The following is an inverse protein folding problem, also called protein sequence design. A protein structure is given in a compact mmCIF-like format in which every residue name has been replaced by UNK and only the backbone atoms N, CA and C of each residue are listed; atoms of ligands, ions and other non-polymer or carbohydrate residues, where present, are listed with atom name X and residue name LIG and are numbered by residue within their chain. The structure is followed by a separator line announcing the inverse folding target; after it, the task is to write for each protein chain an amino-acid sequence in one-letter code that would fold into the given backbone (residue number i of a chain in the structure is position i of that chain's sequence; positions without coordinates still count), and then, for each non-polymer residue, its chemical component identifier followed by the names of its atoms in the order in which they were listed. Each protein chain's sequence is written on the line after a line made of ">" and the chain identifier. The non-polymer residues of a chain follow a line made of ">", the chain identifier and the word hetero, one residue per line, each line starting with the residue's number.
data_IF_233078587608
#
_entry.id   IF_233078587608
#
_cell.length_a   1.000
_cell.length_b   1.000
_cell.length_c   1.000
_cell.angle_alpha   90.00
_cell.angle_beta   90.00
_cell.angle_gamma   90.00
#
_symmetry.space_group_name_H-M   'P 1'
#
loop_
_entity.id
_entity.type
_entity.pdbx_description
1 polymer ?
#
# COMPACT_ATOMS: atom_id res chain seq x y z
N UNK A 1 -7.48 25.43 7.62
CA UNK A 1 -8.95 24.24 6.95
C UNK A 1 -8.10 23.48 6.32
N UNK A 2 -8.18 22.29 6.36
CA UNK A 2 -7.62 20.93 5.29
C UNK A 2 -9.47 21.17 4.56
N UNK A 3 -9.38 21.48 3.55
CA UNK A 3 -10.35 21.05 2.33
C UNK A 3 -11.10 19.56 2.70
N UNK A 4 -12.47 19.45 3.36
CA UNK A 4 -13.12 18.30 4.12
C UNK A 4 -13.06 17.49 2.65
N UNK A 5 -12.77 17.62 1.57
CA UNK A 5 -12.62 16.34 0.67
C UNK A 5 -11.08 15.76 0.94
N UNK A 6 -10.22 16.45 1.20
CA UNK A 6 -8.73 15.80 1.19
C UNK A 6 -8.90 14.91 2.50
N UNK A 7 -9.61 15.56 3.84
CA UNK A 7 -9.89 14.47 5.01
C UNK A 7 -10.29 13.28 4.62
N UNK A 8 -11.79 12.92 3.65
CA UNK A 8 -12.05 11.99 3.40
C UNK A 8 -11.47 11.41 2.51
N UNK A 9 -10.37 11.70 1.49
CA UNK A 9 -9.50 11.11 0.65
C UNK A 9 -8.45 10.43 1.17
N UNK A 10 -7.66 11.23 2.57
CA UNK A 10 -6.34 10.74 3.27
C UNK A 10 -7.30 9.03 4.08
N UNK A 11 -8.79 9.36 4.32
CA UNK A 11 -9.37 8.33 5.37
C UNK A 11 -9.35 7.09 4.49
N UNK A 12 -10.00 7.17 3.25
CA UNK A 12 -10.10 5.80 2.16
C UNK A 12 -8.39 5.24 1.69
N UNK A 13 -7.54 6.26 1.82
CA UNK A 13 -6.22 5.74 1.58
C UNK A 13 -5.61 5.05 3.06
N UNK A 14 -5.89 5.42 3.91
CA UNK A 14 -5.51 4.88 5.20
C UNK A 14 -5.90 3.86 5.42
N UNK A 15 -7.36 3.17 5.20
CA UNK A 15 -8.44 1.62 6.04
C UNK A 15 -7.95 1.13 4.80
N UNK A 16 -7.27 1.68 3.05
CA UNK A 16 -6.65 0.84 1.89
C UNK A 16 -5.63 0.29 2.24
N UNK A 17 -4.49 1.18 2.50
CA UNK A 17 -3.32 0.69 3.21
C UNK A 17 -3.62 -0.38 4.58
N UNK A 18 -4.14 -0.33 5.61
CA UNK A 18 -4.50 -1.36 6.58
C UNK A 18 -4.95 -2.26 5.90
N UNK A 19 -5.42 -2.40 5.10
CA UNK A 19 -6.53 -3.70 4.02
C UNK A 19 -5.29 -4.44 3.50
N UNK A 20 -4.86 -3.91 2.89
CA UNK A 20 -3.45 -4.61 2.15
C UNK A 20 -2.33 -5.01 3.04
N UNK A 21 -2.37 -4.61 4.52
CA UNK A 21 -1.60 -4.94 5.61
C UNK A 21 -1.99 -6.65 5.64
N UNK A 22 -3.52 -6.47 5.92
CA UNK A 22 -3.68 -7.68 6.56
C UNK A 22 -3.94 -9.15 5.64
N UNK A 23 -3.03 -9.70 5.55
CA UNK A 23 -2.52 -11.08 5.42
C UNK A 23 -3.38 -12.06 4.41
N UNK A 24 -4.77 -11.56 4.54
CA UNK A 24 -6.08 -12.50 4.80
C UNK A 24 -7.30 -11.95 3.34
N UNK A 25 -6.60 -11.05 2.77
CA UNK A 25 -7.80 -10.06 1.66
C UNK A 25 -7.38 -11.22 0.56
N UNK A 26 -8.49 -11.63 0.38
CA UNK A 26 -8.44 -12.07 -1.53
C UNK A 26 -9.08 -10.52 -2.46
N UNK A 27 -8.25 -10.39 -3.02
CA UNK A 27 -9.02 -9.68 -4.56
C UNK A 27 -9.74 -8.50 -4.44
N UNK A 28 -10.85 -9.57 -4.59
CA UNK A 28 -12.27 -9.33 -4.46
C UNK A 28 -12.66 -8.77 -3.54
N UNK A 29 -12.46 -8.97 -2.28
CA UNK A 29 -12.93 -8.28 -0.92
C UNK A 29 -12.37 -6.72 -0.65
N UNK A 30 -10.91 -6.83 -1.32
CA UNK A 30 -10.56 -5.37 -0.28
C UNK A 30 -11.39 -4.05 -0.58
N UNK A 31 -11.91 -4.05 -2.10
CA UNK A 31 -12.84 -2.79 -2.75
C UNK A 31 -14.00 -2.53 -1.48
N UNK A 32 -14.77 -4.01 -1.41
CA UNK A 32 -15.81 -4.45 -0.43
C UNK A 32 -15.77 -3.57 1.07
N UNK A 33 -14.86 -4.59 1.49
CA UNK A 33 -14.40 -4.08 2.49
C UNK A 33 -13.90 -2.74 3.22
N UNK A 34 -13.16 -2.18 1.78
CA UNK A 34 -12.66 -0.72 1.96
C UNK A 34 -13.89 0.36 2.61
N UNK A 35 -15.18 -0.33 1.58
CA UNK A 35 -15.92 0.72 1.51
C UNK A 35 -16.99 0.71 2.88
N UNK A 36 -16.84 -0.88 3.58
CA UNK A 36 -17.39 -1.42 4.87
C UNK A 36 -16.57 -0.88 6.19
N UNK A 37 -15.41 -0.59 5.79
CA UNK A 37 -14.41 0.06 7.09
C UNK A 37 -14.33 1.46 7.21
N UNK A 38 -14.37 2.28 6.21
CA UNK A 38 -14.78 3.51 5.89
C UNK A 38 -15.89 3.93 6.01
N UNK A 39 -16.61 3.15 6.24
CA UNK A 39 -18.45 3.56 6.51
C UNK A 39 -18.87 4.58 5.53
N UNK A 40 -18.22 4.35 4.30
CA UNK A 40 -18.05 5.04 3.06
C UNK A 40 -19.59 4.54 1.92
N UNK A 41 -19.80 5.08 1.00
CA UNK A 41 -20.84 4.20 -0.08
C UNK A 41 -19.81 4.36 -1.24
N UNK A 42 -19.93 3.29 -2.23
CA UNK A 42 -19.18 3.15 -3.18
C UNK A 42 -19.21 4.29 -4.29
N UNK A 43 -20.16 4.50 -4.25
CA UNK A 43 -20.61 6.13 -4.95
C UNK A 43 -18.99 7.68 -4.47
N UNK A 44 -18.97 7.33 -3.42
CA UNK A 44 -18.19 8.08 -2.72
C UNK A 44 -17.20 7.90 -2.91
N UNK A 45 -15.86 6.69 -3.29
CA UNK A 45 -15.09 6.16 -3.18
C UNK A 45 -14.99 6.53 -4.87
N UNK A 46 -15.49 6.81 -5.81
CA UNK A 46 -15.41 6.79 -7.39
C UNK A 46 -15.35 8.49 -7.18
N UNK A 47 -16.50 9.30 -6.77
CA UNK A 47 -16.39 10.16 -6.44
C UNK A 47 -15.00 11.20 -6.22
N UNK A 48 -14.20 10.27 -5.14
CA UNK A 48 -12.66 10.92 -4.83
C UNK A 48 -11.52 10.39 -5.88
N UNK A 49 -11.96 9.05 -5.81
CA UNK A 49 -10.78 8.45 -7.33
C UNK A 49 -11.15 8.22 -8.75
N UNK A 50 -12.24 8.67 -9.00
CA UNK A 50 -12.66 8.59 -10.04
C UNK A 50 -13.33 6.37 -10.64
N UNK A 51 -12.18 6.00 -10.36
CA UNK A 51 -12.34 4.36 -10.17
C UNK A 51 -11.93 3.82 -9.22
N UNK A 52 -12.61 2.49 -8.43
CA UNK A 52 -12.75 2.10 -7.51
C UNK A 52 -10.81 1.71 -7.25
N UNK A 53 -10.38 0.77 -8.96
CA UNK A 53 -8.70 0.63 -8.55
C UNK A 53 -7.76 1.40 -9.09
N UNK A 54 -8.31 2.77 -9.06
CA UNK A 54 -7.40 4.11 -8.57
C UNK A 54 -7.14 4.02 -6.82
N UNK A 55 -8.04 3.72 -6.13
CA UNK A 55 -7.71 3.90 -4.92
C UNK A 55 -6.71 2.60 -4.69
N UNK A 56 -6.67 1.64 -5.64
CA UNK A 56 -5.99 0.27 -4.73
C UNK A 56 -4.41 0.73 -5.41
N UNK A 57 -4.40 1.14 -6.83
CA UNK A 57 -2.85 1.25 -6.90
C UNK A 57 -2.34 2.45 -6.39
N UNK A 58 -3.47 3.61 -5.70
CA UNK A 58 -2.59 4.66 -4.87
C UNK A 58 -1.82 4.21 -3.70
N UNK A 59 -3.01 3.36 -3.03
CA UNK A 59 -2.00 2.61 -1.91
C UNK A 59 -1.17 1.81 -2.11
N UNK A 60 -1.20 0.90 -3.45
CA UNK A 60 -0.39 0.10 -4.36
C UNK A 60 1.11 0.91 -3.94
N UNK A 61 1.11 2.12 -4.47
CA UNK A 61 2.06 3.07 -5.17
C UNK A 61 3.32 3.48 -3.62
N UNK A 62 1.95 3.70 -2.95
CA UNK A 62 2.37 4.16 -1.29
C UNK A 62 3.18 3.17 -0.55
N UNK A 63 2.49 1.99 -0.38
CA UNK A 63 3.09 0.67 0.20
C UNK A 63 4.82 0.54 -0.97
N UNK A 64 4.76 0.36 -2.12
CA UNK A 64 5.80 -0.05 -2.94
C UNK A 64 6.98 1.16 -2.61
N UNK A 65 6.69 2.58 -2.41
CA UNK A 65 7.67 3.61 -1.95
C UNK A 65 8.09 3.27 -0.67
N UNK A 66 6.84 3.37 0.22
CA UNK A 66 7.57 2.68 1.58
C UNK A 66 8.56 1.13 1.46
N UNK A 67 8.38 0.13 0.93
CA UNK A 67 8.95 -0.92 1.12
C UNK A 67 10.62 -0.53 0.36
N UNK A 68 10.50 0.26 -0.59
CA UNK A 68 11.62 0.61 -1.23
C UNK A 68 12.88 1.81 -0.69
N UNK A 69 11.98 2.34 0.08
CA UNK A 69 12.30 3.23 1.14
C UNK A 69 13.34 2.55 2.32
N UNK A 70 12.54 1.80 2.93
CA UNK A 70 13.66 0.61 3.84
C UNK A 70 14.31 -0.27 3.28
N UNK A 71 14.27 -0.21 1.94
CA UNK A 71 15.65 -1.13 1.62
C UNK A 71 16.25 -0.33 1.09
N UNK A 72 16.38 0.72 0.74
CA UNK A 72 17.25 2.02 0.40
C UNK A 72 17.84 2.72 1.69
N UNK A 73 17.36 2.33 2.99
CA UNK A 73 18.08 3.15 3.89
C UNK A 73 19.52 3.07 3.76
N UNK A 74 20.29 4.72 3.70
CA UNK A 74 21.51 4.51 2.74
C UNK A 74 22.80 4.83 4.27
N UNK A 75 22.22 4.49 5.47
CA UNK A 75 22.79 4.94 6.87
C UNK A 75 23.52 3.29 7.31
N UNK A 76 23.35 2.75 6.61
CA UNK A 76 23.70 0.95 7.15
C UNK A 76 23.78 0.34 5.78
N UNK A 77 24.37 0.88 4.72
CA UNK A 77 24.27 0.07 3.52
C UNK A 77 25.84 0.09 2.80
N UNK A 78 26.00 -1.07 2.68
CA UNK A 78 27.50 -1.71 2.51
C UNK A 78 28.24 -1.05 0.92
N UNK A 79 29.37 -0.18 1.38
CA UNK A 79 30.20 0.59 0.33
C UNK A 79 30.58 -1.00 -1.32
N UNK A 80 30.57 -1.90 -0.65
CA UNK A 80 30.85 -2.29 -1.32
C UNK A 80 29.51 -3.26 -2.29
N UNK A 81 29.09 -3.01 -3.93
CA UNK A 81 27.87 -3.41 -4.97
C UNK A 81 27.42 -4.44 -4.45
N UNK A 82 28.25 -6.08 -4.31
CA UNK A 82 28.06 -7.06 -4.41
C UNK A 82 27.29 -7.54 -2.95
N UNK A 83 28.18 -7.08 -1.79
CA UNK A 83 27.44 -7.11 -0.31
C UNK A 83 25.76 -6.46 -0.30
N UNK A 84 26.17 -5.07 -0.86
CA UNK A 84 24.62 -4.09 -1.11
C UNK A 84 24.15 -5.05 -1.84
N UNK A 85 23.82 -6.17 -3.06
CA UNK A 85 22.59 -6.89 -3.63
C UNK A 85 22.36 -7.70 -2.97
N UNK A 86 24.04 -8.34 -2.02
CA UNK A 86 23.41 -9.54 -1.20
C UNK A 86 22.25 -9.13 -0.37
N UNK A 87 22.55 -8.02 0.31
CA UNK A 87 21.77 -7.75 1.44
C UNK A 87 20.47 -6.92 1.32
N UNK A 88 19.71 -6.51 -0.41
CA UNK A 88 18.76 -6.17 -0.60
C UNK A 88 17.85 -7.72 -1.13
N UNK A 89 18.75 -8.51 -1.36
CA UNK A 89 18.12 -10.00 -1.67
C UNK A 89 17.60 -10.57 -0.35
N UNK A 90 18.60 -10.44 0.37
CA UNK A 90 18.17 -11.20 1.99
C UNK A 90 17.13 -10.64 2.54
N UNK A 91 17.04 -9.24 2.33
CA UNK A 91 15.40 -8.61 3.12
C UNK A 91 14.25 -8.63 1.86
N UNK A 92 14.26 -9.21 0.33
CA UNK A 92 13.01 -9.47 0.21
C UNK A 92 12.40 -11.00 0.21
N UNK A 93 13.22 -11.87 1.03
CA UNK A 93 12.16 -13.42 1.18
C UNK A 93 11.01 -12.75 2.37
N UNK A 94 10.99 -12.05 2.83
CA UNK A 94 10.00 -11.91 4.21
C UNK A 94 8.89 -11.03 3.68
N UNK A 95 8.65 -10.74 2.60
CA UNK A 95 7.39 -10.07 2.09
C UNK A 95 6.66 -10.03 1.05
N UNK A 96 6.96 -11.51 0.30
CA UNK A 96 7.31 -11.72 -1.08
C UNK A 96 6.48 -13.36 -1.03
N UNK A 97 7.07 -14.04 -0.28
CA UNK A 97 6.33 -15.52 -0.04
C UNK A 97 5.16 -15.95 0.27
N UNK A 98 3.92 -14.82 0.21
CA UNK A 98 2.86 -15.20 0.59
C UNK A 98 2.19 -15.03 -0.96
N UNK A 99 2.43 -14.79 -2.33
CA UNK A 99 1.57 -14.66 -2.97
C UNK A 99 1.55 -16.03 -3.61
N UNK A 100 0.35 -16.72 -3.88
CA UNK A 100 0.02 -18.07 -4.64
C UNK A 100 0.13 -17.93 -5.58
N UNK A 101 1.08 -18.95 -6.34
CA UNK A 101 0.73 -19.38 -7.69
C UNK A 101 -0.03 -20.14 -8.45
#
# INVERSE_FOLDING_TARGET
>A
MEKPYKKTQLNLLHVALALIDEETAPEMSITRDIVKKAGLNIALVNCYFQLKDNLIEKALEVKMVHIASEMYNPVNSPSDPVEKLRDLLKKTPSSVSNIPL
#
